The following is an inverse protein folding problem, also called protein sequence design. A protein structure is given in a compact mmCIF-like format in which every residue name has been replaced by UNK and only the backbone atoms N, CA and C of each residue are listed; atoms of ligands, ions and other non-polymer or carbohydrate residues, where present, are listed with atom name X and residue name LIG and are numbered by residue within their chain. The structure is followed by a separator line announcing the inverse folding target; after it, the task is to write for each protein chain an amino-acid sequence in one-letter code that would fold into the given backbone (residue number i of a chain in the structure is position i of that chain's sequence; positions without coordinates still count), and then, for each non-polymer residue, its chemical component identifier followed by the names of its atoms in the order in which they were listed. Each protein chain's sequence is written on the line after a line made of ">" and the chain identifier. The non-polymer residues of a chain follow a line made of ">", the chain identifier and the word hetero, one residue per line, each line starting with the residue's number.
data_IF_762164908832
#
_entry.id   IF_762164908832
#
_cell.length_a   1.000
_cell.length_b   1.000
_cell.length_c   1.000
_cell.angle_alpha   90.00
_cell.angle_beta   90.00
_cell.angle_gamma   90.00
#
_symmetry.space_group_name_H-M   'P 1'
#
loop_
_entity.id
_entity.type
_entity.pdbx_description
1 polymer ?
#
# COMPACT_ATOMS: atom_id res chain seq x y z
N UNK A 1 -37.96 18.64 3.18
CA UNK A 1 -37.19 17.97 2.68
C UNK A 1 -36.13 17.67 3.43
N UNK A 2 -35.89 16.22 4.25
CA UNK A 2 -34.53 16.09 5.02
C UNK A 2 -33.88 14.78 3.73
N UNK A 3 -32.51 15.31 3.83
CA UNK A 3 -31.60 14.91 3.38
C UNK A 3 -31.13 14.18 3.70
N UNK A 4 -31.29 12.41 3.49
CA UNK A 4 -29.82 11.59 4.21
C UNK A 4 -28.98 11.42 3.86
N UNK A 5 -28.27 11.44 4.33
CA UNK A 5 -26.39 11.56 4.53
C UNK A 5 -26.08 10.08 4.36
N UNK A 6 -25.71 9.61 3.03
CA UNK A 6 -24.96 8.54 2.56
C UNK A 6 -23.58 7.98 3.62
N UNK A 7 -24.11 6.73 4.23
CA UNK A 7 -23.50 6.24 5.44
C UNK A 7 -22.56 5.57 5.29
N UNK A 8 -22.32 5.16 3.80
CA UNK A 8 -21.32 4.12 3.09
C UNK A 8 -20.19 5.07 2.42
N UNK A 9 -19.97 6.25 2.41
CA UNK A 9 -19.29 7.03 1.71
C UNK A 9 -17.42 6.87 1.89
N UNK A 10 -17.54 6.73 3.11
CA UNK A 10 -15.85 6.03 3.44
C UNK A 10 -15.22 4.49 2.84
N UNK A 11 -16.64 3.86 2.79
CA UNK A 11 -15.99 2.21 2.31
C UNK A 11 -15.93 2.39 0.83
N UNK A 12 -14.94 2.13 0.14
CA UNK A 12 -14.41 2.12 -1.39
C UNK A 12 -15.40 0.61 -1.96
N UNK A 13 -15.65 1.12 -3.15
CA UNK A 13 -16.75 0.36 -3.99
C UNK A 13 -16.19 -0.88 -4.18
N UNK A 14 -17.19 -2.17 -3.81
CA UNK A 14 -16.27 -3.23 -4.56
C UNK A 14 -16.80 -3.70 -5.57
N UNK A 15 -15.85 -3.71 -6.87
CA UNK A 15 -16.14 -3.44 -7.80
C UNK A 15 -15.99 -4.95 -8.88
N UNK A 16 -15.16 -5.50 -8.04
CA UNK A 16 -14.48 -7.44 -8.70
C UNK A 16 -14.86 -7.89 -7.61
N UNK A 17 -16.20 -8.38 -7.32
CA UNK A 17 -16.67 -8.93 -6.66
C UNK A 17 -16.64 -8.72 -5.01
N UNK A 18 -15.38 -9.72 -4.25
CA UNK A 18 -15.52 -8.91 -2.87
C UNK A 18 -14.41 -7.82 -3.13
N UNK A 19 -13.76 -7.73 -4.14
CA UNK A 19 -12.20 -6.63 -4.25
C UNK A 19 -13.05 -5.35 -4.15
N UNK A 20 -11.60 -4.14 -4.15
CA UNK A 20 -12.10 -2.68 -4.34
C UNK A 20 -11.46 -2.94 -5.65
N UNK A 21 -11.07 -1.56 -6.34
CA UNK A 21 -10.43 -1.60 -7.78
C UNK A 21 -8.87 -1.47 -7.24
N UNK A 22 -8.70 -0.80 -6.49
CA UNK A 22 -7.24 -1.17 -5.88
C UNK A 22 -7.03 -2.51 -5.14
N UNK A 23 -7.53 -3.35 -4.85
CA UNK A 23 -7.18 -4.24 -4.49
C UNK A 23 -7.35 -5.74 -5.52
N UNK A 24 -8.16 -5.31 -6.56
CA UNK A 24 -7.66 -5.86 -7.45
C UNK A 24 -6.68 -5.22 -8.08
N UNK A 25 -6.46 -4.58 -8.52
CA UNK A 25 -5.03 -4.16 -9.48
C UNK A 25 -3.70 -4.68 -8.37
N UNK A 26 -3.63 -4.40 -7.42
CA UNK A 26 -2.65 -4.84 -6.87
C UNK A 26 -2.53 -6.48 -6.93
N UNK A 27 -3.51 -7.15 -7.06
CA UNK A 27 -3.22 -8.67 -7.27
C UNK A 27 -3.32 -8.70 -8.85
N UNK A 28 -3.71 -8.36 -9.63
CA UNK A 28 -3.65 -8.30 -11.30
C UNK A 28 -1.93 -7.60 -11.54
N UNK A 29 -1.54 -6.89 -10.76
CA UNK A 29 -0.03 -6.81 -11.10
C UNK A 29 0.62 -7.38 -10.14
N UNK A 30 0.55 -7.87 -9.31
CA UNK A 30 1.17 -8.92 -8.81
C UNK A 30 1.53 -10.07 -9.10
N UNK A 31 0.41 -10.84 -9.91
CA UNK A 31 0.21 -11.80 -10.55
C UNK A 31 0.36 -11.67 -12.22
N UNK A 32 0.92 -10.46 -12.84
CA UNK A 32 1.87 -9.98 -14.00
C UNK A 32 2.69 -10.05 -13.79
N UNK A 33 3.42 -9.38 -12.43
CA UNK A 33 5.23 -9.75 -11.91
C UNK A 33 5.43 -11.02 -12.19
N UNK A 34 4.65 -12.17 -11.25
CA UNK A 34 4.67 -13.22 -11.09
C UNK A 34 4.99 -14.15 -12.21
N UNK A 35 3.88 -13.96 -13.09
CA UNK A 35 4.23 -14.89 -14.45
C UNK A 35 5.54 -14.29 -15.48
N UNK A 36 5.81 -12.64 -15.29
CA UNK A 36 7.02 -12.48 -16.06
C UNK A 36 8.21 -12.91 -15.34
N UNK A 37 8.39 -13.20 -14.21
CA UNK A 37 9.34 -14.06 -13.28
C UNK A 37 8.91 -15.55 -13.73
N UNK A 38 8.04 -16.38 -13.70
CA UNK A 38 7.94 -17.79 -13.76
C UNK A 38 8.83 -17.77 -15.58
N UNK A 39 8.68 -16.55 -16.46
CA UNK A 39 9.27 -16.93 -17.79
C UNK A 39 10.29 -16.59 -18.12
N UNK A 40 11.00 -16.04 -16.99
CA UNK A 40 12.34 -15.24 -17.35
C UNK A 40 13.46 -15.81 -16.54
N UNK A 41 12.93 -16.05 -15.49
CA UNK A 41 14.07 -16.86 -14.36
C UNK A 41 14.21 -18.33 -14.37
N UNK A 42 15.41 -19.07 -14.17
CA UNK A 42 15.69 -20.57 -13.77
C UNK A 42 14.58 -20.67 -12.37
N UNK A 43 14.57 -22.07 -11.93
CA UNK A 43 13.40 -22.59 -11.16
C UNK A 43 13.73 -22.36 -9.82
N UNK A 44 15.26 -21.74 -9.23
CA UNK A 44 15.56 -21.77 -7.91
C UNK A 44 15.19 -20.11 -7.90
N UNK A 45 15.58 -18.97 -8.87
CA UNK A 45 15.70 -18.02 -8.76
C UNK A 45 14.29 -17.80 -8.76
N UNK A 46 13.81 -18.18 -9.41
CA UNK A 46 12.02 -17.96 -9.50
C UNK A 46 11.17 -17.79 -8.22
N UNK A 47 11.23 -18.72 -7.19
CA UNK A 47 10.90 -18.84 -6.35
C UNK A 47 11.54 -18.05 -5.13
N UNK A 48 12.57 -17.41 -5.42
CA UNK A 48 12.86 -16.66 -4.66
C UNK A 48 12.69 -15.49 -4.62
N UNK A 49 12.30 -14.97 -6.00
CA UNK A 49 11.62 -13.40 -6.07
C UNK A 49 10.04 -13.74 -6.28
N UNK A 50 9.54 -15.02 -7.02
CA UNK A 50 8.32 -14.99 -6.75
C UNK A 50 7.57 -14.79 -5.49
N UNK A 51 8.04 -15.36 -4.47
CA UNK A 51 7.53 -15.58 -3.14
C UNK A 51 7.38 -14.08 -1.99
N UNK A 52 8.88 -13.40 -2.17
CA UNK A 52 8.54 -11.71 -1.85
C UNK A 52 7.18 -10.83 -2.78
N UNK A 53 7.67 -10.87 -3.52
CA UNK A 53 6.40 -10.56 -5.11
C UNK A 53 5.42 -11.23 -4.15
N UNK A 54 4.70 -11.80 -4.09
CA UNK A 54 3.53 -12.31 -4.10
C UNK A 54 2.97 -12.31 -2.57
N UNK A 55 4.07 -12.25 -1.24
CA UNK A 55 3.85 -11.56 -0.15
C UNK A 55 3.52 -10.23 -0.10
N UNK A 56 4.21 -9.28 -0.91
CA UNK A 56 3.67 -7.56 -1.05
C UNK A 56 2.66 -7.37 -1.65
N UNK A 57 2.15 -8.30 -2.74
CA UNK A 57 0.75 -8.00 -3.52
C UNK A 57 -0.20 -8.21 -2.47
N UNK A 58 0.20 -9.38 -1.53
CA UNK A 58 -1.06 -9.70 -0.51
C UNK A 58 -1.35 -8.60 0.26
N UNK A 59 -0.29 -8.35 0.84
CA UNK A 59 -0.06 -7.29 1.67
C UNK A 59 -0.41 -6.00 1.16
N UNK A 60 -0.07 -5.56 0.17
CA UNK A 60 -0.60 -4.62 -0.26
C UNK A 60 -2.10 -4.56 -0.44
N UNK A 61 -2.72 -5.45 -0.90
CA UNK A 61 -4.59 -5.79 -1.23
C UNK A 61 -5.03 -5.85 0.27
N UNK A 62 -4.63 -6.82 1.23
CA UNK A 62 -5.29 -7.11 2.56
C UNK A 62 -5.19 -6.72 3.65
N UNK A 63 -3.28 -6.57 3.75
CA UNK A 63 -3.00 -6.19 5.72
C UNK A 63 -3.37 -4.70 5.84
N UNK A 64 -3.67 -4.87 7.09
CA UNK A 64 -4.05 -3.68 7.74
C UNK A 64 -3.47 -3.44 8.99
N UNK A 65 -2.42 -3.14 8.88
CA UNK A 65 -1.34 -2.76 11.03
C UNK A 65 -2.38 -1.56 11.07
N UNK A 66 -2.89 -1.73 12.04
CA UNK A 66 -3.36 -0.68 12.88
C UNK A 66 -5.10 0.00 12.40
N UNK A 67 -5.62 -1.01 11.66
CA UNK A 67 -6.80 -0.22 11.11
C UNK A 67 -6.59 0.64 9.84
N UNK A 68 -5.03 0.59 9.48
CA UNK A 68 -5.10 1.31 8.58
C UNK A 68 -4.33 0.53 7.08
N UNK A 69 -4.78 0.68 5.92
CA UNK A 69 -4.29 0.19 4.67
C UNK A 69 -3.34 0.05 4.61
N UNK A 70 -2.30 -0.87 4.30
CA UNK A 70 -1.01 -1.31 4.67
C UNK A 70 -0.44 -0.40 3.00
N UNK A 71 -0.85 -0.01 2.24
CA UNK A 71 -0.97 1.32 0.95
C UNK A 71 -0.20 2.30 1.86
N UNK A 72 -0.97 2.76 2.32
CA UNK A 72 -0.99 3.68 2.97
C UNK A 72 0.58 4.23 4.03
N UNK A 73 0.49 3.12 4.72
CA UNK A 73 2.21 3.02 5.14
C UNK A 73 3.26 2.94 4.11
N UNK A 74 2.94 2.42 3.35
CA UNK A 74 4.17 2.71 2.20
C UNK A 74 4.11 3.69 1.60
N UNK A 75 3.56 4.18 1.23
CA UNK A 75 3.51 5.72 0.98
C UNK A 75 3.62 6.82 1.73
N UNK A 76 3.27 6.52 3.17
CA UNK A 76 4.18 7.62 4.32
C UNK A 76 5.91 7.30 4.09
N UNK A 77 5.96 5.82 4.35
CA UNK A 77 7.36 5.46 4.23
C UNK A 77 8.11 5.65 3.14
N UNK A 78 7.28 6.21 2.00
CA UNK A 78 7.87 6.48 0.83
C UNK A 78 8.28 7.71 0.65
N UNK A 79 7.15 9.05 0.82
CA UNK A 79 7.74 10.66 1.34
C UNK A 79 8.23 10.20 2.35
N UNK A 80 8.30 9.95 3.87
CA UNK A 80 9.43 10.26 4.55
C UNK A 80 11.12 10.10 4.09
N UNK A 81 11.29 8.83 3.34
CA UNK A 81 12.09 8.55 2.65
C UNK A 81 12.89 9.50 1.53
N UNK A 82 11.71 10.21 0.99
CA UNK A 82 12.11 11.11 -0.22
C UNK A 82 11.96 12.15 0.16
N UNK A 83 11.65 13.22 1.19
CA UNK A 83 10.92 14.57 1.89
C UNK A 83 12.52 15.24 2.10
N UNK A 84 12.84 16.37 1.97
CA UNK A 84 14.02 16.38 2.41
C UNK A 84 13.78 16.95 4.13
N UNK A 85 15.00 16.60 4.69
CA UNK A 85 14.93 16.96 6.49
C UNK A 85 15.15 18.12 6.57
N UNK A 86 14.43 18.92 6.95
CA UNK A 86 14.25 20.31 7.46
C UNK A 86 14.70 20.58 8.92
N UNK A 87 16.01 20.78 9.48
CA UNK A 87 16.22 21.01 10.97
C UNK A 87 16.30 22.41 11.43
N UNK A 88 15.22 22.42 11.70
CA UNK A 88 15.39 24.05 12.25
C UNK A 88 15.44 24.09 13.52
N UNK A 89 16.75 24.95 14.19
CA UNK A 89 17.12 25.27 15.17
C UNK A 89 16.44 26.33 15.82
N UNK A 90 15.57 25.80 17.45
CA UNK A 90 15.13 26.74 17.96
C UNK A 90 15.53 27.19 19.29
N UNK A 91 16.18 28.24 19.64
CA UNK A 91 17.14 28.63 20.42
C UNK A 91 15.68 28.63 21.61
N UNK A 92 16.13 28.45 22.84
CA UNK A 92 16.02 28.62 24.00
C UNK A 92 15.37 29.60 24.78
N UNK A 93 14.48 30.51 24.53
CA UNK A 93 14.44 31.98 25.02
C UNK A 93 14.73 31.74 26.54
N UNK A 94 15.75 32.25 27.08
CA UNK A 94 15.68 32.64 28.41
C UNK A 94 14.85 33.39 29.20
N UNK A 95 14.00 32.96 30.12
CA UNK A 95 13.34 32.56 30.76
C UNK A 95 13.71 33.73 31.46
N UNK A 96 13.74 34.70 31.79
CA UNK A 96 14.23 35.92 33.05
C UNK A 96 13.30 36.17 33.93
#
# INVERSE_FOLDING_TARGET
>A
MRFQVPQFIEVESKIFGPLTLKQFIYLAGGAGIIFLLYVILPFFLMFLFTIPVGALALALAFYKPNNRPFIKMVENALHYASDAKIYIWKKKEKKD
#
